data_IF_038188151107
#
_entry.id   IF_038188151107
#
_cell.length_a   1.000
_cell.length_b   1.000
_cell.length_c   1.000
_cell.angle_alpha   90.00
_cell.angle_beta   90.00
_cell.angle_gamma   90.00
#
_symmetry.space_group_name_H-M   'P 1'
#
loop_
_entity.id
_entity.type
_entity.pdbx_description
1 polymer ?
#
# COMPACT_ATOMS: atom_id res chain seq x y z
N UNK A 1 9.48 -9.52 -17.56
CA UNK A 1 10.37 -8.28 -17.16
C UNK A 1 9.22 -6.97 -17.52
N UNK A 2 9.58 -6.70 -15.89
CA UNK A 2 8.47 -5.34 -15.64
C UNK A 2 9.69 -4.11 -16.28
N UNK A 3 8.96 -3.61 -17.14
CA UNK A 3 9.36 -2.28 -17.05
C UNK A 3 9.50 -1.11 -16.16
N UNK A 4 10.57 -0.71 -15.77
CA UNK A 4 10.49 0.06 -14.71
C UNK A 4 9.86 1.62 -15.24
N UNK A 5 8.72 2.14 -15.13
CA UNK A 5 8.04 3.20 -14.97
C UNK A 5 9.08 4.06 -13.87
N UNK A 6 9.90 5.01 -14.51
CA UNK A 6 10.60 5.81 -13.79
C UNK A 6 9.64 6.13 -12.26
N UNK A 7 10.58 6.32 -11.15
CA UNK A 7 10.41 6.33 -10.08
C UNK A 7 9.41 5.77 -8.89
N UNK A 8 9.38 4.67 -9.52
CA UNK A 8 8.62 3.43 -8.46
C UNK A 8 9.39 2.55 -7.84
N UNK A 9 9.66 2.27 -7.07
CA UNK A 9 10.72 1.52 -6.06
C UNK A 9 9.50 0.78 -4.73
N UNK A 10 9.89 -0.68 -5.01
CA UNK A 10 9.46 -1.67 -3.67
C UNK A 10 10.29 -1.20 -3.17
N UNK A 11 9.68 -1.10 -1.24
CA UNK A 11 10.37 -1.25 -0.04
C UNK A 11 10.75 -2.21 0.58
N UNK A 12 9.68 -2.62 0.46
CA UNK A 12 9.51 -4.26 1.29
C UNK A 12 8.34 -4.89 0.85
N UNK A 13 7.74 -6.37 0.91
CA UNK A 13 6.70 -6.98 0.84
C UNK A 13 6.70 -8.31 1.82
N UNK A 14 5.99 -8.61 2.34
CA UNK A 14 5.58 -9.64 3.37
C UNK A 14 5.61 -11.02 2.55
N UNK A 15 5.86 -11.00 1.35
CA UNK A 15 5.47 -12.24 0.27
C UNK A 15 6.85 -12.25 0.27
N UNK A 16 7.93 -13.44 -0.33
CA UNK A 16 8.65 -14.16 -0.64
C UNK A 16 9.31 -14.07 -1.95
N UNK A 17 9.98 -12.28 -2.16
CA UNK A 17 10.10 -12.10 -3.83
C UNK A 17 11.69 -12.21 -3.38
N UNK A 18 12.67 -12.50 -4.20
CA UNK A 18 14.06 -12.47 -4.73
C UNK A 18 14.47 -11.37 -4.31
N UNK A 19 13.96 -9.86 -5.32
CA UNK A 19 14.63 -8.79 -5.01
C UNK A 19 13.68 -7.56 -4.54
N UNK A 20 12.79 -7.98 -3.70
CA UNK A 20 12.46 -6.67 -2.74
C UNK A 20 12.45 -7.47 -1.11
N UNK A 21 12.81 -6.52 -0.49
CA UNK A 21 13.34 -6.97 0.91
C UNK A 21 12.11 -7.56 1.53
N UNK A 22 12.16 -8.93 2.52
CA UNK A 22 11.09 -9.33 3.58
C UNK A 22 10.84 -8.49 4.58
N UNK A 23 9.75 -8.54 5.04
CA UNK A 23 9.30 -8.26 6.20
C UNK A 23 8.41 -9.59 6.63
N UNK A 24 8.32 -10.04 8.09
CA UNK A 24 7.42 -10.72 8.72
C UNK A 24 6.47 -9.66 8.57
N UNK A 25 4.62 -10.45 8.64
CA UNK A 25 3.62 -10.12 8.91
C UNK A 25 3.68 -9.53 9.96
N UNK A 26 4.08 -10.03 11.55
CA UNK A 26 3.78 -9.67 12.55
C UNK A 26 4.77 -8.15 12.65
N UNK A 27 5.62 -8.08 12.02
CA UNK A 27 6.64 -6.64 11.51
C UNK A 27 5.68 -5.28 10.94
N UNK A 28 4.83 -5.53 10.30
CA UNK A 28 4.53 -4.60 8.94
C UNK A 28 3.70 -3.11 10.14
N UNK A 29 3.27 -3.66 11.35
CA UNK A 29 2.70 -2.60 11.90
C UNK A 29 4.01 -1.63 12.32
N UNK A 30 4.77 -2.36 13.04
CA UNK A 30 5.86 -1.26 13.11
C UNK A 30 6.92 -0.47 12.25
N UNK A 31 6.77 -1.23 11.15
CA UNK A 31 7.75 -0.77 9.84
C UNK A 31 6.76 0.64 9.11
N UNK A 32 5.43 0.14 9.17
CA UNK A 32 4.15 1.57 8.93
C UNK A 32 4.48 2.44 9.73
N UNK A 33 4.93 1.98 11.08
CA UNK A 33 4.53 3.24 11.79
C UNK A 33 5.54 4.15 11.70
N UNK A 34 7.15 4.08 11.23
CA UNK A 34 8.08 4.62 10.37
C UNK A 34 7.79 5.64 9.68
N UNK A 35 6.74 5.35 8.47
CA UNK A 35 6.14 6.46 7.87
C UNK A 35 4.75 7.11 8.36
N UNK A 36 3.97 7.14 9.14
CA UNK A 36 3.40 7.47 10.10
C UNK A 36 4.51 8.58 11.10
N UNK A 37 5.57 8.39 11.27
CA UNK A 37 6.41 9.20 12.38
C UNK A 37 7.17 9.77 11.35
N UNK A 38 7.16 10.16 10.13
CA UNK A 38 8.46 10.60 9.38
C UNK A 38 7.37 11.51 8.04
N UNK A 39 6.48 11.16 7.81
CA UNK A 39 5.48 11.88 6.76
C UNK A 39 4.08 12.73 7.79
N UNK A 40 3.77 14.04 7.22
CA UNK A 40 3.25 14.90 7.96
C UNK A 40 1.39 14.71 7.56
N UNK A 41 1.14 13.44 6.45
CA UNK A 41 -0.20 12.93 6.41
C UNK A 41 -0.05 11.39 5.97
N UNK A 42 -1.25 11.15 5.97
CA UNK A 42 -2.01 9.90 5.65
C UNK A 42 -3.02 10.00 4.66
N UNK A 43 -3.32 8.96 3.48
CA UNK A 43 -4.54 9.27 3.43
C UNK A 43 -5.50 7.52 3.61
N UNK A 44 -6.73 7.44 3.83
CA UNK A 44 -6.81 6.39 4.02
C UNK A 44 -7.91 5.59 2.98
N UNK A 45 -7.34 4.44 2.26
CA UNK A 45 -7.99 3.78 1.27
C UNK A 45 -8.12 2.90 1.72
N UNK A 46 -8.73 2.21 2.82
CA UNK A 46 -9.42 0.78 3.09
C UNK A 46 -11.11 0.81 2.79
N UNK A 47 -10.97 -0.47 2.98
CA UNK A 47 -12.16 -0.89 2.75
C UNK A 47 -12.61 -1.35 1.24
N UNK A 48 -12.06 -1.70 0.28
CA UNK A 48 -12.41 -2.10 -0.68
C UNK A 48 -12.41 -3.84 -0.86
N UNK A 49 -13.53 -4.09 -1.33
CA UNK A 49 -13.39 -5.97 -1.79
C UNK A 49 -13.07 -5.61 -3.36
N UNK A 50 -12.25 -6.82 -2.70
CA UNK A 50 -11.24 -7.22 -3.96
C UNK A 50 -12.03 -7.11 -5.51
N UNK A 51 -13.16 -7.43 -5.60
CA UNK A 51 -13.60 -7.27 -7.35
C UNK A 51 -13.92 -5.61 -7.55
N UNK A 52 -14.39 -4.85 -6.45
CA UNK A 52 -14.33 -3.62 -6.62
C UNK A 52 -13.16 -2.60 -6.53
N UNK A 53 -12.07 -3.37 -5.75
CA UNK A 53 -10.61 -2.23 -6.01
C UNK A 53 -10.90 -2.36 -7.45
N UNK A 54 -10.14 -4.18 -8.55
CA UNK A 54 -10.12 -4.37 -9.60
C UNK A 54 -10.89 -3.86 -10.64
N UNK A 55 -12.17 -3.72 -9.88
CA UNK A 55 -13.17 -3.05 -11.53
C UNK A 55 -12.59 -1.53 -11.38
N UNK A 56 -12.49 -0.96 -10.09
CA UNK A 56 -11.95 0.34 -10.47
C UNK A 56 -10.51 0.79 -10.48
N UNK A 57 -9.69 0.00 -10.45
CA UNK A 57 -8.16 0.20 -11.19
C UNK A 57 -8.34 -0.19 -12.51
N UNK A 58 -8.98 -1.23 -12.83
CA UNK A 58 -9.20 -1.69 -14.30
C UNK A 58 -9.79 -0.64 -15.39
N UNK A 59 -10.63 0.62 -14.65
CA UNK A 59 -11.00 1.99 -15.54
C UNK A 59 -9.53 2.46 -15.74
N UNK A 60 -8.80 2.89 -15.27
CA UNK A 60 -7.02 3.34 -15.34
C UNK A 60 -6.05 2.24 -16.05
N UNK A 61 -6.30 1.32 -15.85
CA UNK A 61 -5.71 0.13 -16.28
C UNK A 61 -5.16 0.11 -17.88
N UNK A 62 -3.65 -0.70 -18.54
CA UNK A 62 -4.06 -0.59 -19.05
C UNK A 62 -4.48 -1.98 -20.07
N UNK A 63 -3.94 -2.08 -21.61
CA UNK A 63 -4.62 -3.24 -22.04
C UNK A 63 -2.98 -4.35 -21.95
N UNK A 64 -1.81 -4.29 -20.89
CA UNK A 64 -0.94 -4.47 -21.13
C UNK A 64 -0.91 -5.95 -20.56
N UNK A 65 -0.32 -7.13 -20.90
CA UNK A 65 0.42 -8.07 -20.17
C UNK A 65 0.72 -7.82 -19.23
N UNK A 66 1.28 -7.44 -18.63
CA UNK A 66 1.77 -6.87 -16.98
C UNK A 66 0.46 -6.27 -16.38
N UNK A 67 0.12 -5.65 -16.81
CA UNK A 67 -1.82 -5.02 -16.14
C UNK A 67 -2.25 -6.13 -15.98
N UNK A 68 -2.51 -7.46 -16.74
CA UNK A 68 -2.94 -8.95 -16.66
C UNK A 68 -2.57 -9.81 -15.43
N UNK A 69 -1.07 -9.66 -15.36
CA UNK A 69 -0.39 -10.46 -14.37
C UNK A 69 -0.57 -9.73 -13.16
N UNK A 70 -0.21 -8.50 -12.66
CA UNK A 70 -0.63 -7.72 -11.83
C UNK A 70 -2.04 -7.98 -11.26
N UNK A 71 -3.31 -8.00 -11.99
CA UNK A 71 -4.51 -8.12 -11.35
C UNK A 71 -4.51 -9.44 -11.22
N UNK A 72 -4.02 -10.61 -11.67
CA UNK A 72 -4.13 -12.25 -11.71
C UNK A 72 -3.76 -12.51 -10.41
N UNK A 73 -2.44 -11.87 -9.97
CA UNK A 73 -2.05 -12.13 -9.10
C UNK A 73 -2.83 -11.45 -7.92
N UNK A 74 -2.79 -9.88 -7.68
CA UNK A 74 -4.09 -9.96 -6.61
C UNK A 74 -5.50 -10.63 -6.42
N UNK A 75 -6.20 -11.00 -7.27
CA UNK A 75 -7.27 -12.04 -7.53
C UNK A 75 -6.25 -13.50 -6.32
N UNK A 76 -4.96 -13.88 -7.09
CA UNK A 76 -4.58 -15.25 -6.22
C UNK A 76 -4.48 -14.95 -5.00
N UNK A 77 -4.17 -14.11 -4.18
CA UNK A 77 -3.76 -14.31 -2.83
C UNK A 77 -5.06 -14.51 -2.11
N UNK A 78 -4.68 -14.93 -1.04
CA UNK A 78 -5.43 -16.12 -0.02
C UNK A 78 -5.08 -15.70 1.17
N UNK A 79 -3.65 -15.47 1.75
CA UNK A 79 -3.51 -15.21 2.70
C UNK A 79 -3.37 -13.66 2.86
N UNK A 80 -3.39 -12.55 3.68
CA UNK A 80 -2.73 -11.70 4.05
C UNK A 80 -1.34 -11.13 3.62
N UNK A 81 -1.16 -10.72 2.69
CA UNK A 81 -0.06 -10.15 1.77
C UNK A 81 -0.03 -8.60 1.84
N UNK A 82 1.33 -7.71 2.25
CA UNK A 82 1.21 -6.24 2.12
C UNK A 82 2.81 -6.02 1.54
N UNK A 83 2.44 -4.94 1.09
CA UNK A 83 3.90 -4.45 0.66
C UNK A 83 3.82 -2.94 0.61
N UNK A 84 5.27 -2.24 0.69
CA UNK A 84 4.73 -1.26 0.30
C UNK A 84 5.93 -0.66 -0.53
N UNK A 85 5.36 0.26 -1.79
CA UNK A 85 5.87 1.13 -2.86
C UNK A 85 6.53 2.33 -2.52
N UNK A 86 7.34 3.19 -2.65
CA UNK A 86 7.74 4.60 -3.06
C UNK A 86 6.95 5.09 -4.59
N UNK A 87 6.63 6.20 -4.31
CA UNK A 87 6.99 6.86 -5.49
C UNK A 87 6.99 8.05 -5.18
N UNK A 88 6.80 8.70 -6.57
CA UNK A 88 7.08 10.65 -6.61
C UNK A 88 5.88 11.18 -7.65
N UNK A 89 5.08 11.29 -6.83
CA UNK A 89 3.78 12.46 -7.32
C UNK A 89 3.79 14.26 -6.99
N UNK A 90 4.22 14.20 -8.35
CA UNK A 90 4.28 15.65 -8.36
C UNK A 90 5.54 16.66 -7.98
N UNK A 91 5.17 17.55 -6.70
CA UNK A 91 6.78 17.58 -5.88
C UNK A 91 6.54 16.93 -4.71
N UNK A 92 6.69 15.80 -4.46
CA UNK A 92 6.99 15.23 -3.21
C UNK A 92 6.96 13.28 -3.29
N UNK A 93 8.11 13.12 -2.81
CA UNK A 93 7.30 11.83 -2.28
C UNK A 93 6.24 11.09 -1.82
N UNK A 94 5.92 10.27 -2.27
CA UNK A 94 4.90 9.13 -1.52
C UNK A 94 5.39 7.69 -1.25
N UNK A 95 4.43 7.61 0.22
CA UNK A 95 4.79 5.98 -0.02
C UNK A 95 3.40 5.37 0.53
N UNK A 96 2.88 4.14 -0.60
CA UNK A 96 2.31 3.70 -0.44
C UNK A 96 1.87 1.80 0.00
N UNK A 97 1.21 1.70 1.08
CA UNK A 97 1.03 0.48 1.72
C UNK A 97 -0.34 0.06 1.55
N UNK A 98 -0.05 -1.45 0.75
CA UNK A 98 -1.55 -2.09 0.58
C UNK A 98 -1.05 -3.57 1.31
N UNK A 99 -2.41 -3.92 1.84
CA UNK A 99 -2.52 -5.00 2.66
C UNK A 99 -3.89 -5.51 1.92
N UNK A 100 -3.55 -6.53 1.32
CA UNK A 100 -4.38 -7.81 0.91
C UNK A 100 -4.85 -8.69 1.08
N UNK A 101 -5.89 -9.29 1.58
CA UNK A 101 -6.55 -10.38 2.43
C UNK A 101 -7.21 -11.35 1.23
N UNK A 102 -7.49 -12.29 1.40
CA UNK A 102 -8.73 -13.20 0.16
C UNK A 102 -9.42 -12.31 -0.21
N UNK A 103 -9.97 -11.17 0.61
CA UNK A 103 -11.53 -10.80 0.20
C UNK A 103 -11.10 -9.00 -0.01
N UNK A 104 -10.45 -8.45 0.47
CA UNK A 104 -10.18 -7.16 0.40
C UNK A 104 -8.83 -6.62 0.34
N UNK A 105 -8.50 -4.90 -0.19
CA UNK A 105 -8.21 -4.49 -0.52
C UNK A 105 -7.97 -3.57 0.55
N UNK A 106 -6.66 -3.03 1.17
CA UNK A 106 -6.83 -1.60 2.48
C UNK A 106 -5.51 -1.16 1.59
N UNK A 107 -5.73 0.20 1.73
CA UNK A 107 -4.33 1.18 1.49
C UNK A 107 -4.33 2.39 2.22
N UNK A 108 -3.19 2.24 2.63
CA UNK A 108 -2.12 3.68 3.15
C UNK A 108 -1.70 4.80 2.55
N UNK A 109 -1.83 5.51 2.13
CA UNK A 109 -0.59 6.63 1.32
C UNK A 109 -0.22 7.36 2.64
N UNK A 110 1.18 7.25 2.74
CA UNK A 110 1.92 8.29 3.50
C UNK A 110 2.57 9.78 2.23
N UNK A 111 2.23 10.83 2.77
CA UNK A 111 2.93 12.28 2.01
C UNK A 111 2.98 13.20 2.66
N UNK A 112 4.14 13.94 2.35
CA UNK A 112 4.48 15.26 2.91
C UNK A 112 3.75 16.37 2.47
N UNK A 113 2.89 16.41 0.91
CA UNK A 113 2.14 16.91 0.00
C UNK A 113 0.74 16.57 0.38
N UNK A 114 0.01 18.06 0.51
CA UNK A 114 -1.37 18.17 0.70
C UNK A 114 -1.98 18.29 -0.53
N UNK A 115 -2.67 17.26 -0.28
CA UNK A 115 -3.84 17.22 -1.11
C UNK A 115 -5.10 17.08 -0.30
N UNK A 116 -6.28 16.74 -1.26
CA UNK A 116 -7.60 16.66 -0.31
C UNK A 116 -8.16 15.61 0.72
N UNK A 117 -8.77 16.25 1.34
CA UNK A 117 -9.12 15.05 2.56
C UNK A 117 -7.49 14.67 3.33
N UNK A 118 -6.72 15.28 3.80
CA UNK A 118 -5.42 14.54 4.44
C UNK A 118 -5.75 14.25 5.73
N UNK A 119 -5.52 13.34 6.77
CA UNK A 119 -5.00 12.92 7.82
C UNK A 119 -4.19 13.11 8.67
N UNK A 120 -4.00 13.93 9.50
CA UNK A 120 -3.03 14.76 9.76
C UNK A 120 -2.13 13.17 10.60
N UNK A 121 -0.77 12.85 10.88
CA UNK A 121 -0.08 12.21 11.90
C UNK A 121 0.56 12.70 12.90
N UNK A 122 -0.17 13.25 13.98
CA UNK A 122 -0.29 13.54 15.34
C UNK A 122 0.50 12.64 15.73
N UNK A 123 1.32 13.06 16.95
CA UNK A 123 1.95 12.17 17.81
C UNK A 123 1.12 11.34 18.84
N UNK A 124 -0.36 12.15 18.99
CA UNK A 124 -1.45 11.61 20.43
C UNK A 124 -2.06 11.03 19.20
N UNK A 125 -2.17 11.02 17.87
CA UNK A 125 -3.36 9.58 17.40
C UNK A 125 -2.41 9.02 16.80
N UNK A 126 -1.42 8.67 17.26
CA UNK A 126 -0.39 7.53 16.77
C UNK A 126 -0.87 6.17 17.07
N UNK A 127 -0.93 5.96 18.55
CA UNK A 127 -1.71 4.67 18.85
C UNK A 127 -3.14 4.47 18.32
N UNK A 128 -3.82 5.19 17.52
CA UNK A 128 -5.19 4.85 17.69
C UNK A 128 -4.96 4.93 16.12
N UNK A 129 -3.96 5.03 15.27
CA UNK A 129 -3.43 4.66 13.77
C UNK A 129 -3.04 3.40 13.47
N UNK A 130 -2.26 2.75 14.97
CA UNK A 130 -1.23 1.72 15.03
C UNK A 130 -2.49 0.30 15.25
N UNK A 131 -3.38 0.99 16.39
CA UNK A 131 -4.37 -0.10 16.41
C UNK A 131 -5.94 0.02 15.38
N UNK A 132 -6.06 1.01 14.22
CA UNK A 132 -6.56 0.93 13.21
C UNK A 132 -5.97 -0.17 12.13
N UNK A 133 -4.77 0.44 12.05
CA UNK A 133 -4.05 -0.55 10.95
C UNK A 133 -3.64 -1.67 11.19
N UNK A 134 -3.61 -2.09 11.85
CA UNK A 134 -3.62 -3.50 12.54
C UNK A 134 -4.93 -4.34 12.69
N UNK A 135 -5.85 -4.09 12.72
CA UNK A 135 -7.38 -4.47 12.59
C UNK A 135 -7.04 -4.78 11.03
N UNK A 136 -6.54 -4.28 9.66
CA UNK A 136 -6.50 -4.67 8.65
C UNK A 136 -6.01 -5.76 8.20
N UNK A 137 -5.08 -6.27 8.97
CA UNK A 137 -4.40 -7.21 8.68
C UNK A 137 -4.22 -8.57 9.29
N UNK A 138 -5.66 -8.49 9.83
CA UNK A 138 -6.62 -9.76 10.08
C UNK A 138 -7.43 -10.40 9.46
#
# INVERSE_FOLDING_TARGET
MISPLFGQQFLWSTELESDVPHIPLEKVTEEVLKYYDHYEFYYDGAGYSKDKFLETILNYGDKSEGWKQFTDRIQAIKKVTVFAIRDNLGRGSVILVAAISEKNVNMVVFSNYYENDPILTVPFEREKFSNWFGSLLE
#
